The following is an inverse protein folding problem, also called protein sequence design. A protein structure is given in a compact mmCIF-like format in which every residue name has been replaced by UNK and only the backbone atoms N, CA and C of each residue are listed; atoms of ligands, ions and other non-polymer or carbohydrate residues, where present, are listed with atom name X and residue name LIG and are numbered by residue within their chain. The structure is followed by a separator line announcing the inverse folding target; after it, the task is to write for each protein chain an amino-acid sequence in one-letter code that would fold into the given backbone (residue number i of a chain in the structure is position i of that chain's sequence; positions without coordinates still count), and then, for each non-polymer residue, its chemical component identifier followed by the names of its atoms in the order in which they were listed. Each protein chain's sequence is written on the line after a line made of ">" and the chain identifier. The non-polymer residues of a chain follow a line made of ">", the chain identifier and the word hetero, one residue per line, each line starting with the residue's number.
data_IF_649297126044
#
_entry.id   IF_649297126044
#
_cell.length_a   1.000
_cell.length_b   1.000
_cell.length_c   1.000
_cell.angle_alpha   90.00
_cell.angle_beta   90.00
_cell.angle_gamma   90.00
#
_symmetry.space_group_name_H-M   'P 1'
#
loop_
_entity.id
_entity.type
_entity.pdbx_description
1 polymer ?
#
# COMPACT_ATOMS: atom_id res chain seq x y z
N UNK A 1 -10.50 42.41 -43.18
CA UNK A 1 -11.27 41.79 -42.45
C UNK A 1 -10.52 40.67 -42.26
N UNK A 2 -9.82 40.97 -40.68
CA UNK A 2 -8.57 39.97 -39.71
C UNK A 2 -9.52 38.94 -39.55
N UNK A 3 -9.17 37.66 -39.85
CA UNK A 3 -10.01 36.82 -39.15
C UNK A 3 -8.77 36.11 -37.99
N UNK A 4 -9.82 36.32 -36.68
CA UNK A 4 -8.98 36.66 -35.36
C UNK A 4 -9.14 34.51 -35.10
N UNK A 5 -8.19 34.14 -35.72
CA UNK A 5 -7.25 32.66 -35.38
C UNK A 5 -6.68 32.91 -33.77
N UNK A 6 -7.55 32.85 -32.64
CA UNK A 6 -7.50 32.51 -31.71
C UNK A 6 -6.89 30.91 -31.08
N UNK A 7 -5.99 30.62 -31.92
CA UNK A 7 -5.60 29.42 -31.22
C UNK A 7 -5.03 28.83 -30.63
N UNK A 8 -5.24 29.07 -29.43
CA UNK A 8 -5.18 27.79 -28.44
C UNK A 8 -3.75 27.44 -28.23
N UNK A 9 -3.16 28.66 -27.22
CA UNK A 9 -1.65 28.25 -26.84
C UNK A 9 -1.84 27.42 -25.05
N UNK A 10 -3.17 27.23 -25.27
CA UNK A 10 -3.47 26.50 -23.63
C UNK A 10 -3.27 24.79 -23.76
N UNK A 11 -3.44 24.09 -24.62
CA UNK A 11 -2.91 22.94 -25.18
C UNK A 11 -1.81 22.18 -24.51
N UNK A 12 -0.64 22.53 -25.00
CA UNK A 12 0.50 22.32 -24.78
C UNK A 12 0.78 21.80 -23.18
N UNK A 13 -0.14 23.48 -22.26
CA UNK A 13 0.23 23.28 -20.73
C UNK A 13 -0.71 22.11 -20.35
N UNK A 14 -1.69 21.87 -20.92
CA UNK A 14 -2.80 20.74 -20.42
C UNK A 14 -1.97 19.87 -20.89
N UNK A 15 -1.65 19.47 -22.13
CA UNK A 15 -1.04 18.17 -22.97
C UNK A 15 0.07 17.51 -21.30
N UNK A 16 1.05 18.19 -20.99
CA UNK A 16 1.76 17.80 -20.31
C UNK A 16 1.42 17.77 -18.94
N UNK A 17 0.33 18.42 -18.21
CA UNK A 17 -0.45 17.83 -17.05
C UNK A 17 -0.91 16.47 -16.94
N UNK A 18 -1.34 16.42 -18.35
CA UNK A 18 -1.75 14.79 -18.43
C UNK A 18 -0.90 14.26 -18.48
N UNK A 19 0.11 14.10 -19.40
CA UNK A 19 1.10 13.31 -19.35
C UNK A 19 2.03 12.74 -17.51
N UNK A 20 2.11 14.26 -17.05
CA UNK A 20 2.40 13.87 -15.35
C UNK A 20 1.53 13.31 -14.98
N UNK A 21 0.50 13.74 -14.91
CA UNK A 21 -0.81 12.74 -14.15
C UNK A 21 -0.57 11.06 -14.32
N UNK A 22 -0.69 10.39 -15.99
CA UNK A 22 -0.77 9.52 -16.34
C UNK A 22 0.93 8.78 -15.44
N UNK A 23 2.19 9.29 -15.47
CA UNK A 23 2.93 8.77 -15.16
C UNK A 23 3.08 8.43 -13.48
N UNK A 24 2.57 9.98 -12.81
CA UNK A 24 2.12 9.63 -11.45
C UNK A 24 1.43 8.42 -11.25
N UNK A 25 0.09 8.32 -11.95
CA UNK A 25 -0.63 7.00 -12.03
C UNK A 25 -0.21 5.78 -11.87
N UNK A 26 0.90 5.14 -12.88
CA UNK A 26 1.64 4.40 -12.95
C UNK A 26 2.71 4.32 -11.94
N UNK A 27 3.28 4.49 -11.18
CA UNK A 27 4.15 5.09 -9.90
C UNK A 27 3.49 4.47 -9.03
N UNK A 28 1.93 5.25 -8.61
CA UNK A 28 1.25 5.09 -7.62
C UNK A 28 0.67 3.05 -7.86
N UNK A 29 0.59 3.12 -8.76
CA UNK A 29 -0.37 1.71 -9.10
C UNK A 29 0.82 0.30 -9.00
N UNK A 30 1.98 0.67 -9.44
CA UNK A 30 3.41 -0.50 -9.24
C UNK A 30 3.54 -0.12 -7.54
N UNK A 31 3.85 1.00 -6.95
CA UNK A 31 3.76 1.30 -5.06
C UNK A 31 2.50 0.05 -4.61
N UNK A 32 1.74 0.65 -5.15
CA UNK A 32 0.60 -0.29 -4.25
C UNK A 32 0.37 -1.52 -4.44
N UNK A 33 0.90 -2.36 -5.82
CA UNK A 33 0.99 -3.44 -5.36
C UNK A 33 2.15 -4.08 -4.87
N UNK A 34 3.02 -3.18 -4.93
CA UNK A 34 4.23 -3.80 -3.85
C UNK A 34 4.10 -4.07 -2.00
N UNK A 35 3.14 -2.42 -1.71
CA UNK A 35 2.46 -2.46 -0.39
C UNK A 35 1.31 -3.44 -0.07
N UNK A 36 0.59 -3.86 -1.01
CA UNK A 36 0.03 -5.06 -0.99
C UNK A 36 0.87 -6.72 -0.74
N UNK A 37 2.02 -6.66 -1.70
CA UNK A 37 2.74 -7.61 -1.12
C UNK A 37 3.28 -7.69 0.20
N UNK A 38 3.62 -6.61 0.59
CA UNK A 38 4.09 -6.56 2.15
C UNK A 38 3.03 -6.60 2.77
N UNK A 39 1.90 -6.13 2.81
CA UNK A 39 1.08 -6.30 3.95
C UNK A 39 0.27 -7.69 4.06
N UNK A 40 0.25 -8.23 2.79
CA UNK A 40 0.09 -10.07 3.00
C UNK A 40 1.65 -10.92 3.50
N UNK A 41 2.84 -10.81 3.44
CA UNK A 41 3.78 -11.23 3.90
C UNK A 41 3.87 -10.93 5.32
N UNK A 42 3.09 -9.74 5.85
CA UNK A 42 3.24 -9.99 7.37
C UNK A 42 2.04 -10.44 8.22
N UNK A 43 0.55 -10.59 7.20
CA UNK A 43 -0.41 -11.34 7.50
C UNK A 43 0.13 -13.15 7.51
N UNK A 44 0.55 -13.28 6.64
CA UNK A 44 1.89 -14.96 6.44
C UNK A 44 2.19 -14.71 7.77
N UNK A 45 3.31 -14.12 7.99
CA UNK A 45 4.45 -13.65 9.40
C UNK A 45 3.54 -13.87 10.85
N UNK A 46 2.47 -13.30 10.79
CA UNK A 46 1.38 -13.59 12.09
C UNK A 46 0.78 -15.00 11.94
N UNK A 47 0.16 -15.43 11.28
CA UNK A 47 -0.08 -16.99 11.09
C UNK A 47 0.61 -17.62 11.65
N UNK A 48 1.58 -17.67 11.18
CA UNK A 48 2.83 -18.62 11.47
C UNK A 48 3.23 -18.55 12.88
N UNK A 49 3.78 -17.10 13.34
CA UNK A 49 3.95 -17.06 14.68
C UNK A 49 2.64 -18.01 15.82
N UNK A 50 1.78 -17.65 15.54
CA UNK A 50 0.29 -18.05 15.89
C UNK A 50 0.31 -19.29 16.23
N UNK A 51 0.51 -20.33 14.89
CA UNK A 51 0.68 -21.32 14.45
C UNK A 51 1.90 -22.03 15.94
N UNK A 52 3.15 -21.26 15.76
CA UNK A 52 4.09 -21.64 16.70
C UNK A 52 3.83 -21.21 18.26
N UNK A 53 3.21 -20.29 18.55
CA UNK A 53 2.47 -19.93 19.97
C UNK A 53 1.82 -21.02 20.45
N UNK A 54 0.37 -21.55 19.12
CA UNK A 54 -0.27 -22.91 19.94
C UNK A 54 0.64 -24.15 20.10
N UNK A 55 1.81 -24.23 19.29
CA UNK A 55 2.59 -25.75 19.28
C UNK A 55 3.03 -25.74 20.78
N UNK A 56 4.24 -24.31 21.29
CA UNK A 56 4.70 -24.26 22.16
C UNK A 56 3.80 -24.24 23.12
N UNK A 57 2.44 -23.96 23.33
CA UNK A 57 1.34 -23.88 24.72
C UNK A 57 1.28 -25.48 24.94
N UNK A 58 1.37 -26.53 23.85
CA UNK A 58 1.13 -27.86 24.06
C UNK A 58 1.87 -28.36 24.46
N UNK A 59 3.59 -28.11 24.77
CA UNK A 59 4.74 -28.61 25.14
C UNK A 59 4.53 -28.21 26.75
N UNK A 60 5.17 -29.96 27.85
CA UNK A 60 5.53 -29.70 28.83
C UNK A 60 5.41 -28.27 29.69
N UNK A 61 5.54 -27.66 30.29
CA UNK A 61 5.90 -26.62 31.18
C UNK A 61 7.93 -26.82 31.51
N UNK A 62 8.31 -25.81 30.50
CA UNK A 62 10.04 -26.20 31.32
C UNK A 62 10.70 -24.52 30.72
N UNK A 63 11.54 -23.91 31.23
CA UNK A 63 12.10 -22.89 31.18
C UNK A 63 12.66 -22.12 29.80
N UNK A 64 12.92 -23.03 28.99
CA UNK A 64 13.05 -22.59 27.14
C UNK A 64 11.84 -22.71 26.73
N UNK A 65 10.64 -23.46 27.03
CA UNK A 65 9.86 -22.96 26.35
C UNK A 65 8.72 -21.47 26.96
N UNK A 66 8.85 -21.08 28.30
CA UNK A 66 8.56 -20.11 28.86
C UNK A 66 9.73 -18.68 28.28
N UNK A 67 10.68 -18.95 27.71
CA UNK A 67 11.26 -18.11 27.32
C UNK A 67 11.19 -17.86 25.50
N UNK A 68 10.53 -19.22 24.79
CA UNK A 68 10.25 -18.91 23.54
C UNK A 68 8.94 -18.18 23.45
N UNK A 69 8.01 -18.80 24.42
CA UNK A 69 7.12 -17.90 24.23
C UNK A 69 6.79 -16.51 24.59
N UNK A 70 7.47 -16.06 25.15
CA UNK A 70 7.53 -14.34 25.81
C UNK A 70 8.76 -13.90 24.65
N UNK A 71 9.46 -14.53 23.86
CA UNK A 71 9.97 -13.86 22.99
C UNK A 71 8.82 -13.96 21.34
N UNK A 72 8.22 -14.67 21.33
CA UNK A 72 6.65 -14.67 20.77
C UNK A 72 5.88 -13.40 20.67
N UNK A 73 5.56 -13.52 22.14
CA UNK A 73 4.44 -12.50 22.42
C UNK A 73 5.57 -10.95 22.30
N UNK A 74 6.66 -10.52 22.38
CA UNK A 74 6.87 -9.94 22.93
C UNK A 74 6.81 -8.54 21.44
N UNK A 75 7.00 -9.87 20.40
CA UNK A 75 7.21 -8.89 19.00
C UNK A 75 5.48 -8.13 18.26
N UNK A 76 4.17 -8.04 19.29
CA UNK A 76 3.10 -8.13 18.87
C UNK A 76 2.36 -7.08 18.77
N UNK A 77 2.59 -5.97 19.33
CA UNK A 77 1.82 -4.84 19.91
C UNK A 77 2.81 -3.42 18.71
N UNK A 78 3.84 -3.83 18.56
CA UNK A 78 4.65 -2.41 16.96
C UNK A 78 3.99 -3.13 15.65
N UNK A 79 3.97 -4.69 16.08
CA UNK A 79 3.25 -5.40 14.27
C UNK A 79 2.22 -4.89 13.99
N UNK A 80 1.13 -4.96 15.05
CA UNK A 80 -0.45 -5.36 14.74
C UNK A 80 -0.53 -3.74 14.10
N UNK A 81 0.15 -2.46 14.74
CA UNK A 81 -0.27 -1.23 14.77
C UNK A 81 0.85 -0.74 12.94
N UNK A 82 1.89 -1.49 12.55
CA UNK A 82 2.52 -1.68 11.55
C UNK A 82 1.63 -1.92 10.31
N UNK A 83 0.71 -3.24 10.62
CA UNK A 83 -0.18 -3.79 9.47
C UNK A 83 -1.38 -2.82 9.22
N UNK A 84 -1.85 -2.10 10.78
CA UNK A 84 -3.33 -1.05 10.65
C UNK A 84 -2.43 -0.23 10.05
N UNK A 85 -1.19 0.57 10.26
CA UNK A 85 -0.67 1.79 8.87
C UNK A 85 -0.49 1.31 7.88
N UNK A 86 0.14 0.37 7.36
CA UNK A 86 0.55 -0.11 5.96
C UNK A 86 -1.32 0.15 5.32
N UNK A 87 -2.15 -0.63 5.92
CA UNK A 87 -3.48 -1.15 5.30
C UNK A 87 -3.93 0.86 5.09
N UNK A 88 -4.07 1.59 5.97
CA UNK A 88 -4.04 3.10 5.43
C UNK A 88 -3.67 3.62 4.59
N UNK A 89 -2.40 3.31 4.54
CA UNK A 89 -1.40 4.07 3.19
C UNK A 89 -1.84 2.99 1.95
N UNK A 90 -2.76 1.71 2.26
CA UNK A 90 -2.94 1.70 0.75
C UNK A 90 -4.46 1.85 0.44
N UNK A 91 -5.24 1.87 1.35
CA UNK A 91 -6.66 2.72 1.17
C UNK A 91 -5.94 4.27 0.82
N UNK A 92 -5.35 4.82 1.15
CA UNK A 92 -5.07 6.25 0.37
C UNK A 92 -4.79 6.63 -0.72
N UNK A 93 -3.60 5.46 -1.03
CA UNK A 93 -3.17 5.21 -2.64
C UNK A 93 -4.63 4.77 -3.30
N UNK A 94 -5.31 3.81 -2.91
CA UNK A 94 -6.56 3.02 -4.21
C UNK A 94 -7.23 4.67 -4.32
N UNK A 95 -7.94 5.32 -2.84
CA UNK A 95 -8.27 6.76 -3.41
C UNK A 95 -7.83 7.57 -4.27
N UNK A 96 -5.96 7.92 -4.24
CA UNK A 96 -5.65 8.59 -5.08
C UNK A 96 -5.79 8.23 -6.27
N UNK A 97 -5.61 6.90 -7.02
CA UNK A 97 -5.02 6.02 -7.98
C UNK A 97 -6.97 6.26 -8.73
N UNK A 98 -7.61 5.83 -8.06
CA UNK A 98 -9.39 6.29 -8.71
C UNK A 98 -9.28 7.73 -8.69
N UNK A 99 -9.20 8.81 -8.47
CA UNK A 99 -9.33 10.38 -8.39
C UNK A 99 -8.23 10.41 -9.99
N UNK A 100 -7.24 10.15 -9.70
CA UNK A 100 -6.06 10.53 -10.98
C UNK A 100 -6.92 10.09 -12.08
N UNK A 101 -7.48 8.48 -12.13
CA UNK A 101 -8.01 7.71 -13.38
C UNK A 101 -9.63 8.61 -13.62
N UNK A 102 -10.07 8.79 -12.46
CA UNK A 102 -11.20 9.94 -12.77
C UNK A 102 -10.95 11.24 -13.88
N UNK A 103 -9.70 12.06 -13.67
CA UNK A 103 -8.93 13.26 -14.09
C UNK A 103 -8.26 12.78 -15.36
N UNK A 104 -8.04 11.48 -15.68
CA UNK A 104 -7.25 11.10 -17.50
C UNK A 104 -8.04 10.21 -18.08
N UNK A 105 -9.60 9.80 -17.63
CA UNK A 105 -10.29 8.98 -18.58
C UNK A 105 -10.76 9.79 -19.86
N UNK A 106 -10.87 11.60 -19.09
CA UNK A 106 -11.87 11.87 -20.46
C UNK A 106 -11.07 12.40 -21.55
N UNK A 107 -9.69 12.10 -21.58
CA UNK A 107 -8.39 12.15 -22.84
C UNK A 107 -7.82 11.41 -23.01
N UNK A 108 -8.18 9.78 -22.74
CA UNK A 108 -7.98 8.83 -23.08
C UNK A 108 -8.68 8.65 -24.72
#
# INVERSE_FOLDING_TARGET
>A
MASSSSSSDETPIRDKMIETLQEQYHLECASLEDLKKCANLLVKGYQERDQLIKMLMLLPRYPARDAALHLAFMVDQDEVVLLEAIKEIIKTLETSIELKLKHILPYM
#
